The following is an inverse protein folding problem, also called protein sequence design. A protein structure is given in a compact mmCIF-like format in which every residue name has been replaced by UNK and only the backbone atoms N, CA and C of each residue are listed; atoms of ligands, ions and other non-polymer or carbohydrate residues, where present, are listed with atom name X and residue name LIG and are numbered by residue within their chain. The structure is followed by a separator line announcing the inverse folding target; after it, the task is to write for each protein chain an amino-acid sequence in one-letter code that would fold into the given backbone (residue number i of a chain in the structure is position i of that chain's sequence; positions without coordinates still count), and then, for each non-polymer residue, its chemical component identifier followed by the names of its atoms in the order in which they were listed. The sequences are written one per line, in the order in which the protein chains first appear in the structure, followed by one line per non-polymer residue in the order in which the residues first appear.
data_IF_138147229075
#
_entry.id   IF_138147229075
#
_cell.length_a   1.000
_cell.length_b   1.000
_cell.length_c   1.000
_cell.angle_alpha   90.00
_cell.angle_beta   90.00
_cell.angle_gamma   90.00
#
_symmetry.space_group_name_H-M   'P 1'
#
loop_
_entity.id
_entity.type
_entity.pdbx_description
1 polymer ?
#
# COMPACT_ATOMS: atom_id res chain seq x y z
N UNK A 1 -15.57 3.64 2.70
CA UNK A 1 -14.75 2.64 2.68
C UNK A 1 -13.63 2.54 3.04
N UNK A 2 -12.76 1.73 4.20
CA UNK A 2 -11.41 1.96 4.42
C UNK A 2 -11.27 0.99 4.43
N UNK A 3 -10.14 0.62 3.45
CA UNK A 3 -9.10 -0.91 3.46
C UNK A 3 -7.60 -0.96 4.25
N UNK A 4 -7.85 -1.44 5.10
CA UNK A 4 -6.67 -1.84 6.12
C UNK A 4 -5.49 -2.79 5.78
N UNK A 5 -4.73 -2.75 6.75
CA UNK A 5 -3.77 -3.78 6.97
C UNK A 5 -4.47 -5.39 7.35
N UNK A 6 -4.62 -6.37 6.75
CA UNK A 6 -4.92 -7.35 7.07
C UNK A 6 -4.39 -7.98 8.14
N UNK A 7 -3.47 -7.95 8.68
CA UNK A 7 -3.37 -8.29 10.22
C UNK A 7 -3.31 -7.29 11.20
N UNK A 8 -3.99 -6.18 11.39
CA UNK A 8 -4.63 -5.31 11.74
C UNK A 8 -5.78 -4.71 11.80
N UNK A 9 -6.53 -5.79 10.93
CA UNK A 9 -8.26 -5.66 11.23
C UNK A 9 -8.99 -5.85 12.22
N UNK A 10 -8.83 -6.43 13.29
CA UNK A 10 -9.77 -6.46 14.43
C UNK A 10 -8.95 -5.37 15.10
N UNK A 11 -7.95 -5.04 15.43
CA UNK A 11 -7.55 -3.86 15.85
C UNK A 11 -7.84 -2.73 15.54
N UNK A 12 -7.79 -2.15 14.05
CA UNK A 12 -8.35 -1.24 13.76
C UNK A 12 -9.38 -1.01 13.58
N UNK A 13 -10.65 -2.09 13.97
CA UNK A 13 -12.10 -2.03 13.70
C UNK A 13 -12.48 -1.75 15.38
N UNK A 14 -11.63 -2.41 16.10
CA UNK A 14 -11.87 -1.89 17.83
C UNK A 14 -11.52 -0.92 18.36
N UNK A 15 -10.36 0.19 17.46
CA UNK A 15 -10.67 1.40 17.66
C UNK A 15 -11.33 2.47 17.09
N UNK A 16 -11.66 1.96 15.97
CA UNK A 16 -12.86 3.07 14.95
C UNK A 16 -14.36 2.84 15.89
N UNK A 17 -14.63 1.33 16.39
CA UNK A 17 -15.25 1.21 17.27
C UNK A 17 -15.75 2.19 18.62
N UNK A 18 -14.37 1.82 19.32
CA UNK A 18 -13.73 2.73 20.58
C UNK A 18 -14.35 4.32 20.78
N UNK A 19 -14.07 4.83 19.59
CA UNK A 19 -13.70 6.27 19.02
C UNK A 19 -14.81 7.23 18.28
N UNK A 20 -15.51 6.32 17.97
CA UNK A 20 -17.09 6.56 17.38
C UNK A 20 -17.91 7.33 18.17
N UNK A 21 -18.49 7.99 17.42
CA UNK A 21 -19.15 9.10 17.83
C UNK A 21 -20.64 9.67 17.29
N UNK A 22 -21.68 9.84 17.79
CA UNK A 22 -22.82 9.87 17.31
C UNK A 22 -23.72 8.67 16.80
N UNK A 23 -24.29 8.91 15.70
CA UNK A 23 -25.39 7.71 14.70
C UNK A 23 -24.27 7.29 13.62
N UNK A 24 -23.28 6.74 14.05
CA UNK A 24 -22.37 6.17 13.29
C UNK A 24 -22.32 4.14 12.93
N UNK A 25 -23.03 3.64 11.92
CA UNK A 25 -22.26 2.65 12.02
C UNK A 25 -21.47 2.03 11.34
N UNK A 26 -20.50 1.03 12.07
CA UNK A 26 -19.04 0.70 11.40
C UNK A 26 -19.13 -1.29 11.07
N UNK A 27 -19.00 -1.15 10.40
CA UNK A 27 -19.02 -3.26 9.56
C UNK A 27 -18.35 -3.52 9.41
N UNK A 28 -17.71 -4.20 9.66
CA UNK A 28 -16.50 -5.56 8.99
C UNK A 28 -16.56 -5.81 7.86
N UNK A 29 -16.29 -6.12 6.86
CA UNK A 29 -16.73 -6.16 5.23
C UNK A 29 -15.62 -7.26 4.69
N UNK A 30 -14.76 -7.56 5.69
CA UNK A 30 -13.23 -8.72 5.26
C UNK A 30 -13.90 -9.73 4.22
N UNK A 31 -14.87 -10.31 5.36
CA UNK A 31 -14.74 -11.59 4.22
C UNK A 31 -16.23 -11.28 3.31
N UNK A 32 -16.44 -10.58 2.89
CA UNK A 32 -17.30 -10.28 2.02
C UNK A 32 -16.75 -9.63 0.93
N UNK A 33 -15.64 -8.74 1.18
CA UNK A 33 -14.90 -8.23 0.06
C UNK A 33 -13.53 -8.80 -0.30
N UNK A 34 -13.60 -9.14 -1.96
CA UNK A 34 -12.19 -9.40 -2.28
C UNK A 34 -11.49 -8.70 -2.98
N UNK A 35 -10.05 -8.28 -2.84
CA UNK A 35 -9.64 -7.04 -3.60
C UNK A 35 -8.41 -8.00 -4.37
N UNK A 36 -8.42 -7.65 -5.93
CA UNK A 36 -7.44 -7.64 -6.88
C UNK A 36 -6.76 -6.63 -7.80
N UNK A 37 -5.32 -6.88 -7.40
CA UNK A 37 -4.16 -5.51 -8.18
C UNK A 37 -4.10 -5.99 -9.51
N UNK A 38 -4.23 -5.16 -10.55
CA UNK A 38 -3.65 -5.05 -11.26
C UNK A 38 -2.45 -4.21 -11.82
N UNK A 39 -1.52 -4.06 -12.00
CA UNK A 39 -0.40 -2.76 -12.12
C UNK A 39 0.54 -3.03 -13.11
N UNK A 40 1.07 -1.94 -13.28
CA UNK A 40 2.18 -1.91 -14.44
C UNK A 40 1.49 -0.87 -15.78
N UNK A 41 1.78 -0.23 -17.06
CA UNK A 41 1.91 0.30 -18.01
C UNK A 41 0.89 0.18 -18.51
N UNK A 42 0.72 -1.44 -18.88
CA UNK A 42 -0.68 -2.07 -19.92
C UNK A 42 -1.52 -2.39 -18.70
N UNK A 43 -1.54 -1.65 -17.78
CA UNK A 43 -3.00 -2.49 -16.67
C UNK A 43 -4.21 -1.41 -17.06
N UNK A 44 -3.86 -0.16 -18.02
CA UNK A 44 -5.66 0.24 -18.02
C UNK A 44 -5.54 -0.63 -18.95
N UNK A 45 -5.04 -0.65 -20.34
CA UNK A 45 -5.52 -1.59 -21.73
C UNK A 45 -5.71 -2.98 -21.45
N UNK A 46 -5.83 -3.54 -20.85
CA UNK A 46 -5.92 -4.56 -19.99
C UNK A 46 -7.56 -4.73 -19.54
N UNK A 47 -7.24 -3.58 -18.32
CA UNK A 47 -8.44 -3.92 -17.96
C UNK A 47 -9.98 -2.80 -18.37
N UNK A 48 -9.93 -2.35 -19.44
CA UNK A 48 -10.77 -1.19 -20.23
C UNK A 48 -11.40 -2.41 -21.06
N UNK A 49 -10.74 -3.71 -21.80
CA UNK A 49 -11.73 -4.70 -22.33
C UNK A 49 -12.88 -4.96 -21.26
N UNK A 50 -12.82 -5.04 -20.03
CA UNK A 50 -14.05 -5.99 -19.39
C UNK A 50 -14.43 -5.18 -18.62
N UNK A 51 -14.46 -3.71 -18.98
CA UNK A 51 -15.44 -2.43 -18.01
C UNK A 51 -15.72 -1.60 -19.57
N UNK A 52 -17.37 -0.83 -18.76
CA UNK A 52 -17.76 0.29 -19.79
C UNK A 52 -17.51 1.35 -18.73
N UNK A 53 -16.85 1.32 -17.64
CA UNK A 53 -16.28 2.62 -17.25
C UNK A 53 -15.22 3.29 -17.92
N UNK A 54 -15.31 4.48 -17.87
CA UNK A 54 -13.86 4.90 -18.71
C UNK A 54 -12.88 4.94 -17.71
N UNK A 55 -11.82 4.53 -17.48
CA UNK A 55 -11.13 4.11 -16.98
C UNK A 55 -9.76 5.38 -16.92
N UNK A 56 -9.75 6.27 -17.80
CA UNK A 56 -8.57 6.90 -18.56
C UNK A 56 -9.43 8.41 -17.47
N UNK A 57 -10.55 8.36 -17.23
CA UNK A 57 -11.20 9.70 -16.52
C UNK A 57 -11.18 9.26 -14.80
N UNK A 58 -10.51 8.00 -14.41
CA UNK A 58 -10.20 8.08 -13.28
C UNK A 58 -8.88 8.75 -12.74
N UNK A 59 -8.61 9.60 -11.86
CA UNK A 59 -7.74 10.23 -11.79
C UNK A 59 -6.70 9.25 -10.08
N UNK A 60 -5.53 9.28 -10.27
CA UNK A 60 -5.05 8.92 -9.38
C UNK A 60 -5.43 8.94 -8.13
N UNK A 61 -5.57 8.30 -7.01
CA UNK A 61 -6.42 7.91 -5.97
C UNK A 61 -7.57 8.33 -5.46
N UNK A 62 -8.67 7.82 -7.11
CA UNK A 62 -9.88 8.13 -7.15
C UNK A 62 -10.35 6.59 -7.39
N UNK A 63 -11.75 6.30 -7.70
CA UNK A 63 -12.14 5.27 -7.78
C UNK A 63 -13.82 5.66 -8.55
N UNK A 64 -14.32 4.18 -9.01
CA UNK A 64 -15.49 4.63 -9.36
C UNK A 64 -16.39 3.23 -8.89
N UNK A 65 -17.63 3.17 -8.91
CA UNK A 65 -18.30 1.82 -8.69
C UNK A 65 -18.82 1.76 -10.29
N UNK A 66 -18.48 0.35 -10.78
CA UNK A 66 -19.24 -0.08 -11.51
C UNK A 66 -19.14 -1.66 -11.89
N UNK A 67 -19.01 -2.31 -13.25
CA UNK A 67 -19.22 -3.44 -13.67
C UNK A 67 -17.62 -3.97 -14.33
N UNK A 68 -17.18 -5.08 -13.69
CA UNK A 68 -15.91 -5.78 -14.43
C UNK A 68 -16.14 -6.96 -14.83
N UNK A 69 -16.09 -7.31 -16.40
CA UNK A 69 -16.62 -8.88 -16.07
C UNK A 69 -17.94 -8.97 -16.19
N UNK A 70 -18.64 -7.78 -15.92
CA UNK A 70 -20.53 -7.92 -15.70
C UNK A 70 -20.60 -8.16 -14.23
N UNK A 71 -19.91 -8.63 -13.27
CA UNK A 71 -19.57 -8.43 -11.50
C UNK A 71 -19.48 -6.56 -11.22
N UNK A 72 -20.56 -6.50 -10.41
CA UNK A 72 -20.27 -4.90 -9.55
C UNK A 72 -18.96 -5.32 -8.87
N UNK A 73 -18.75 -4.04 -9.26
CA UNK A 73 -16.83 -3.69 -8.14
C UNK A 73 -17.05 -2.39 -8.31
N UNK A 74 -16.06 -1.94 -7.24
CA UNK A 74 -15.37 -0.52 -7.42
C UNK A 74 -14.38 -0.85 -7.63
N UNK A 75 -13.81 0.28 -8.64
CA UNK A 75 -12.56 0.36 -9.51
C UNK A 75 -11.69 1.20 -9.15
N UNK A 76 -10.34 1.35 -8.22
CA UNK A 76 -9.84 2.10 -8.11
C UNK A 76 -8.40 2.61 -8.50
N UNK A 77 -8.62 3.49 -8.83
CA UNK A 77 -6.84 4.28 -9.53
C UNK A 77 -5.77 4.42 -8.07
N UNK A 78 -5.46 3.49 -7.65
CA UNK A 78 -4.24 2.99 -6.42
C UNK A 78 -3.88 1.47 -6.84
N UNK A 79 -2.75 1.92 -6.12
CA UNK A 79 -1.62 0.49 -6.03
C UNK A 79 -0.46 0.77 -5.36
N UNK A 80 0.48 -0.40 -5.18
CA UNK A 80 1.49 -0.23 -3.97
C UNK A 80 2.57 -0.74 -5.05
N UNK A 81 3.08 -0.19 -6.29
CA UNK A 81 4.38 -0.72 -7.52
C UNK A 81 5.01 0.85 -7.42
N UNK A 82 3.99 1.99 -7.48
CA UNK A 82 4.66 3.13 -8.40
C UNK A 82 4.01 3.51 -10.11
N UNK A 83 4.08 2.59 -10.17
CA UNK A 83 3.32 2.32 -11.67
C UNK A 83 2.24 2.54 -11.40
N UNK A 84 1.33 2.88 -13.07
CA UNK A 84 -0.24 2.89 -13.31
C UNK A 84 -0.82 1.43 -12.55
N UNK A 85 -2.24 1.75 -12.33
CA UNK A 85 -2.44 0.51 -11.77
C UNK A 85 -3.82 0.70 -11.20
N UNK A 86 -4.70 -0.25 -10.92
CA UNK A 86 -5.87 -0.62 -10.39
C UNK A 86 -5.81 -1.34 -9.71
N UNK A 87 -6.71 -1.08 -8.25
CA UNK A 87 -7.16 -2.04 -7.65
C UNK A 87 -8.65 -2.65 -7.34
N UNK A 88 -9.59 -3.64 -7.59
CA UNK A 88 -11.01 -3.97 -8.04
C UNK A 88 -11.23 -4.43 -6.46
N UNK A 89 -12.52 -3.51 -6.26
CA UNK A 89 -12.92 -4.19 -4.69
C UNK A 89 -14.35 -5.29 -5.32
N UNK A 90 -14.60 -6.35 -4.73
CA UNK A 90 -15.69 -7.12 -5.50
C UNK A 90 -16.19 -8.16 -4.60
N UNK A 91 -17.72 -8.68 -4.86
CA UNK A 91 -17.81 -9.93 -3.78
C UNK A 91 -16.83 -10.74 -3.81
N UNK A 92 -16.55 -11.29 -2.59
CA UNK A 92 -15.20 -12.49 -2.71
C UNK A 92 -15.67 -13.28 -3.06
N UNK A 93 -17.00 -14.06 -3.50
CA UNK A 93 -18.02 -14.88 -4.49
C UNK A 93 -17.14 -14.70 -5.74
N UNK A 94 -17.16 -14.00 -6.04
CA UNK A 94 -16.92 -12.90 -7.53
C UNK A 94 -15.50 -13.18 -7.86
N UNK A 95 -14.53 -12.79 -7.41
CA UNK A 95 -13.43 -12.27 -7.07
C UNK A 95 -12.96 -13.29 -7.63
N UNK A 96 -12.99 -14.50 -8.24
CA UNK A 96 -12.00 -15.72 -8.67
C UNK A 96 -12.23 -15.53 -10.20
N UNK A 97 -13.93 -15.50 -10.93
CA UNK A 97 -13.95 -14.79 -11.76
C UNK A 97 -13.38 -13.34 -12.24
N UNK A 98 -12.92 -12.39 -11.87
CA UNK A 98 -12.76 -11.62 -12.06
C UNK A 98 -10.79 -11.69 -12.04
N UNK A 99 -10.46 -12.43 -11.81
CA UNK A 99 -9.22 -12.90 -11.70
C UNK A 99 -9.02 -13.53 -12.86
N UNK A 100 -9.61 -14.58 -13.28
CA UNK A 100 -9.25 -15.35 -14.37
C UNK A 100 -9.67 -14.33 -15.91
N UNK A 101 -10.46 -13.85 -15.78
CA UNK A 101 -10.74 -12.70 -16.61
C UNK A 101 -9.82 -11.78 -17.22
N UNK A 102 -9.60 -10.94 -15.76
CA UNK A 102 -8.25 -10.38 -16.02
C UNK A 102 -7.09 -11.12 -16.48
N UNK A 103 -6.59 -12.17 -16.38
CA UNK A 103 -5.69 -13.03 -16.68
C UNK A 103 -5.86 -13.31 -18.16
N UNK A 104 -7.11 -13.63 -18.72
CA UNK A 104 -7.53 -13.60 -19.87
C UNK A 104 -7.41 -12.56 -20.94
N UNK A 105 -7.79 -11.64 -20.60
CA UNK A 105 -7.26 -10.45 -21.26
C UNK A 105 -6.09 -9.91 -21.36
N UNK A 106 -4.97 -10.18 -20.71
CA UNK A 106 -3.75 -9.73 -20.29
C UNK A 106 -2.92 -11.10 -21.26
N UNK A 107 -3.45 -12.35 -21.46
CA UNK A 107 -2.28 -13.35 -22.09
C UNK A 107 -1.48 -13.34 -23.08
N UNK A 108 -2.04 -12.36 -23.76
CA UNK A 108 -1.00 -11.69 -25.22
C UNK A 108 -0.72 -10.24 -24.77
N UNK A 109 -0.72 -9.52 -23.72
CA UNK A 109 -0.05 -8.68 -23.24
C UNK A 109 0.93 -8.07 -22.46
N UNK A 110 1.29 -9.64 -21.86
CA UNK A 110 2.49 -9.92 -21.41
C UNK A 110 2.16 -9.63 -19.71
N UNK A 111 0.80 -10.07 -19.22
CA UNK A 111 0.22 -9.78 -17.99
C UNK A 111 0.95 -11.13 -16.98
N UNK A 112 1.57 -11.20 -16.14
CA UNK A 112 2.08 -12.19 -15.67
C UNK A 112 1.29 -11.91 -13.78
N UNK A 113 1.08 -13.39 -13.07
CA UNK A 113 0.88 -13.20 -12.08
C UNK A 113 2.08 -12.80 -11.38
N UNK A 114 1.71 -12.03 -9.91
CA UNK A 114 2.75 -11.58 -9.24
C UNK A 114 2.75 -12.02 -7.90
N UNK A 115 3.58 -12.74 -7.42
CA UNK A 115 4.00 -13.03 -6.00
C UNK A 115 4.31 -11.99 -5.20
N UNK A 116 4.18 -12.36 -3.93
CA UNK A 116 4.83 -11.19 -2.80
C UNK A 116 5.77 -10.92 -2.59
N UNK A 117 7.32 -11.57 -2.89
CA UNK A 117 8.37 -11.04 -3.38
C UNK A 117 8.49 -10.23 -4.67
N UNK A 118 8.10 -10.19 -5.71
CA UNK A 118 7.49 -9.01 -6.30
C UNK A 118 6.84 -7.68 -5.95
N UNK A 119 5.65 -8.05 -5.17
CA UNK A 119 4.86 -6.87 -3.99
C UNK A 119 5.97 -6.38 -3.37
N UNK A 120 6.89 -6.99 -2.62
CA UNK A 120 7.83 -6.14 -1.76
C UNK A 120 9.06 -5.53 -2.22
N UNK A 121 9.34 -6.04 -3.54
CA UNK A 121 10.40 -5.42 -4.48
C UNK A 121 9.74 -3.82 -5.02
N UNK A 122 8.81 -4.07 -5.64
CA UNK A 122 8.60 -3.17 -6.08
C UNK A 122 7.87 -2.02 -5.13
N UNK A 123 7.35 -2.19 -4.11
CA UNK A 123 6.75 -1.18 -2.88
C UNK A 123 8.13 -0.61 -2.86
N UNK A 124 8.92 -1.25 -2.17
CA UNK A 124 11.08 -0.69 -1.74
C UNK A 124 11.43 0.30 -2.27
N UNK A 125 11.55 -0.34 -4.00
CA UNK A 125 11.63 0.48 -5.09
C UNK A 125 11.04 2.35 -5.19
N UNK A 126 9.95 2.03 -4.32
CA UNK A 126 9.20 3.19 -4.06
C UNK A 126 9.18 4.19 -2.80
N UNK A 127 9.56 3.61 -2.06
CA UNK A 127 9.59 3.51 -0.31
C UNK A 127 8.58 4.39 0.15
N UNK A 128 7.25 2.48 -0.30
CA UNK A 128 6.68 2.83 0.14
C UNK A 128 6.25 1.56 1.51
N UNK A 129 6.05 2.15 2.74
CA UNK A 129 6.23 1.91 3.87
C UNK A 129 5.42 0.28 3.90
N UNK A 130 6.03 -0.83 4.78
CA UNK A 130 5.23 -2.01 4.67
C UNK A 130 5.12 -1.82 6.26
N UNK A 131 3.87 -1.93 6.84
CA UNK A 131 3.28 -2.28 8.18
C UNK A 131 4.17 -3.57 8.67
N UNK A 132 4.57 -3.37 10.33
CA UNK A 132 5.27 -4.40 10.97
C UNK A 132 6.59 -4.96 10.23
N UNK A 133 7.50 -4.17 9.40
CA UNK A 133 8.62 -3.67 9.04
C UNK A 133 9.21 -2.52 9.00
N UNK A 134 8.60 -1.54 8.75
CA UNK A 134 9.08 -0.42 8.44
C UNK A 134 8.32 0.64 9.58
N UNK A 135 7.43 0.42 9.83
CA UNK A 135 6.18 0.90 10.97
C UNK A 135 5.35 0.19 11.44
N UNK A 136 5.20 0.32 12.36
CA UNK A 136 4.37 -0.07 13.75
C UNK A 136 3.70 0.97 14.75
N UNK A 137 2.85 0.02 15.64
CA UNK A 137 2.53 1.26 17.05
C UNK A 137 3.68 2.05 17.79
N UNK A 138 4.55 1.77 17.11
CA UNK A 138 5.36 2.68 18.19
C UNK A 138 6.17 3.87 16.91
N UNK A 139 5.96 3.79 16.05
CA UNK A 139 6.17 4.51 14.50
C UNK A 139 5.09 5.62 14.68
N UNK A 140 5.71 6.75 14.92
CA UNK A 140 4.37 8.42 14.62
C UNK A 140 5.22 8.33 12.62
N UNK A 141 4.21 8.96 12.44
CA UNK A 141 3.99 9.36 10.88
C UNK A 141 5.27 10.16 10.36
N UNK A 142 5.67 11.28 11.29
CA UNK A 142 6.81 12.40 10.83
C UNK A 142 8.17 11.53 11.17
N UNK A 143 8.28 10.44 12.07
CA UNK A 143 9.56 9.45 11.60
C UNK A 143 9.74 8.85 10.74
N UNK A 144 7.98 8.01 10.16
CA UNK A 144 8.38 7.13 8.95
C UNK A 144 8.69 8.05 7.87
N UNK A 145 8.75 9.23 7.98
CA UNK A 145 9.08 9.82 6.57
C UNK A 145 7.34 10.71 5.71
N UNK A 146 6.35 10.43 6.75
CA UNK A 146 4.53 10.55 5.95
C UNK A 146 5.02 12.25 6.78
N UNK A 147 5.64 12.93 6.83
CA UNK A 147 5.49 14.39 7.25
C UNK A 147 4.12 14.91 5.92
N UNK A 148 4.77 14.81 4.66
CA UNK A 148 3.94 15.04 3.63
C UNK A 148 2.56 15.39 3.04
N UNK A 149 2.18 14.04 3.96
CA UNK A 149 0.35 13.52 4.24
C UNK A 149 -0.16 13.98 5.52
N UNK A 150 0.53 13.92 6.39
CA UNK A 150 0.07 14.91 8.08
C UNK A 150 -0.33 16.06 7.53
N UNK A 151 -1.56 16.50 7.01
CA UNK A 151 -1.64 18.15 7.55
C UNK A 151 -2.16 18.35 8.69
N UNK A 152 -0.92 19.12 9.72
CA UNK A 152 -0.87 19.40 10.72
C UNK A 152 -1.44 20.88 11.20
N UNK A 153 -1.94 21.30 9.75
CA UNK A 153 -2.33 22.56 9.39
C UNK A 153 -4.05 22.55 9.49
N UNK A 154 -4.52 21.28 9.38
CA UNK A 154 -6.02 20.91 9.56
C UNK A 154 -7.08 20.96 11.14
N UNK A 155 -7.84 21.72 11.10
CA UNK A 155 -8.67 22.03 12.17
C UNK A 155 -8.08 21.60 13.06
N UNK A 156 -8.76 20.56 13.10
CA UNK A 156 -8.28 19.19 14.16
C UNK A 156 -8.74 17.57 13.56
N UNK A 157 -7.74 16.76 14.60
CA UNK A 157 -7.88 15.66 14.28
C UNK A 157 -7.42 14.56 15.29
N UNK A 158 -7.74 13.24 15.59
CA UNK A 158 -6.99 12.40 16.71
C UNK A 158 -5.99 12.51 16.65
N UNK A 159 -4.95 12.73 17.35
CA UNK A 159 -3.40 12.32 17.52
C UNK A 159 -2.86 14.13 16.99
N UNK A 160 -3.25 14.95 16.64
CA UNK A 160 -2.84 15.93 16.14
C UNK A 160 -1.92 16.73 17.10
N UNK A 161 -2.37 17.07 18.40
CA UNK A 161 -1.44 17.31 19.25
C UNK A 161 -0.24 16.59 19.92
N UNK A 162 -0.26 15.12 19.80
CA UNK A 162 0.89 14.53 20.24
C UNK A 162 1.94 14.27 18.72
N UNK A 163 1.56 14.69 17.16
CA UNK A 163 2.26 15.04 16.72
C UNK A 163 3.10 16.36 16.56
N UNK A 164 2.41 17.33 16.95
CA UNK A 164 2.72 18.57 17.02
C UNK A 164 3.53 18.29 18.40
N UNK A 165 3.49 17.98 19.52
CA UNK A 165 4.98 17.82 20.77
C UNK A 165 5.67 17.06 20.17
N UNK A 166 5.56 16.32 19.37
CA UNK A 166 6.78 14.93 18.66
C UNK A 166 7.29 15.57 17.70
N UNK A 167 7.08 16.18 16.66
CA UNK A 167 7.75 17.01 15.19
C UNK A 167 9.14 17.98 16.07
N UNK A 168 9.59 18.48 16.72
CA UNK A 168 10.35 18.90 17.22
C UNK A 168 11.47 18.11 17.84
N UNK A 169 11.04 16.63 18.70
CA UNK A 169 11.79 16.13 19.34
C UNK A 169 11.72 14.62 18.52
N UNK A 170 11.99 14.76 16.75
CA UNK A 170 12.28 13.17 16.42
C UNK A 170 13.33 12.84 16.54
N UNK A 171 13.62 11.86 16.99
CA UNK A 171 15.23 11.38 17.38
C UNK A 171 15.59 10.36 15.92
N UNK A 172 14.72 9.20 15.67
CA UNK A 172 15.10 8.66 14.78
C UNK A 172 13.80 8.82 13.29
N UNK A 173 14.57 8.29 12.34
CA UNK A 173 13.92 8.74 10.76
C UNK A 173 13.67 7.38 9.94
N UNK A 174 12.81 7.14 9.14
CA UNK A 174 12.93 5.96 7.92
C UNK A 174 13.98 6.39 6.62
N UNK A 175 14.94 5.87 6.24
CA UNK A 175 16.00 6.81 4.91
C UNK A 175 15.82 5.61 4.39
N UNK A 176 16.06 5.44 2.84
CA UNK A 176 16.13 4.63 1.86
C UNK A 176 17.75 4.87 2.15
N UNK A 177 18.41 3.53 1.76
CA UNK A 177 19.70 2.89 1.74
C UNK A 177 19.82 2.40 0.12
N UNK A 178 20.84 2.50 -0.46
CA UNK A 178 21.60 1.99 -1.80
C UNK A 178 22.67 1.24 -1.14
N UNK A 179 23.11 -0.10 -1.74
CA UNK A 179 24.45 -0.79 -1.20
C UNK A 179 25.46 -0.42 -2.43
N UNK A 180 26.50 -0.08 -2.11
CA UNK A 180 27.29 0.74 -2.99
C UNK A 180 28.47 -1.16 -3.02
N UNK A 181 28.12 -2.16 -2.40
CA UNK A 181 28.88 -3.39 -2.79
C UNK A 181 27.75 -4.21 -3.30
N UNK A 182 28.49 -5.24 -3.66
CA UNK A 182 27.36 -6.29 -4.00
C UNK A 182 26.89 -7.03 -2.52
N UNK A 183 25.86 -6.69 -1.90
CA UNK A 183 25.29 -7.37 -0.80
C UNK A 183 23.74 -7.06 -0.62
N UNK A 184 23.26 -7.79 0.15
CA UNK A 184 21.47 -7.56 0.07
C UNK A 184 21.49 -7.24 1.78
N UNK A 185 20.68 -5.90 1.88
CA UNK A 185 20.67 -5.84 3.51
C UNK A 185 19.12 -6.93 3.65
N UNK A 186 19.15 -7.34 5.14
CA UNK A 186 18.59 -8.11 5.36
C UNK A 186 17.56 -7.46 6.58
N UNK A 187 16.48 -7.31 6.90
CA UNK A 187 15.59 -7.06 7.84
C UNK A 187 16.46 -7.83 9.43
N UNK A 188 16.23 -6.92 10.09
CA UNK A 188 17.04 -6.80 11.62
C UNK A 188 18.76 -6.58 11.17
N UNK A 189 19.19 -6.42 10.52
CA UNK A 189 20.73 -6.04 10.45
C UNK A 189 21.14 -4.57 11.01
N UNK A 190 21.68 -4.46 11.93
CA UNK A 190 22.59 -3.36 12.26
C UNK A 190 23.14 -2.36 11.23
N UNK A 191 22.46 -1.23 10.94
CA UNK A 191 23.44 -0.14 10.75
C UNK A 191 24.36 0.63 11.54
N UNK A 192 25.94 0.63 10.99
CA UNK A 192 27.18 0.97 11.73
C UNK A 192 27.53 2.25 11.24
N UNK A 193 28.14 3.07 12.02
CA UNK A 193 28.73 4.37 11.75
C UNK A 193 30.23 4.13 13.16
N UNK A 194 31.27 4.11 12.40
CA UNK A 194 32.27 4.21 13.17
C UNK A 194 32.24 3.10 14.06
N UNK A 195 32.05 2.08 14.03
CA UNK A 195 31.63 0.88 14.59
C UNK A 195 30.23 1.04 15.92
N UNK A 196 29.67 1.88 15.68
CA UNK A 196 28.87 2.13 16.81
C UNK A 196 27.45 1.82 15.63
N UNK A 197 26.11 1.30 16.53
CA UNK A 197 25.28 0.95 15.82
C UNK A 197 24.22 2.16 15.51
N UNK A 198 23.77 2.95 14.67
CA UNK A 198 22.91 4.12 14.68
C UNK A 198 21.94 3.74 14.34
N UNK A 199 21.19 2.70 13.38
CA UNK A 199 20.09 2.26 13.24
C UNK A 199 19.69 0.52 13.05
N UNK A 200 19.23 0.18 12.34
CA UNK A 200 18.62 -1.18 11.92
C UNK A 200 17.82 -1.05 10.32
N UNK A 201 18.06 -1.91 9.76
CA UNK A 201 17.38 -2.19 8.65
C UNK A 201 15.44 -2.96 8.79
N UNK A 202 14.97 -2.06 8.30
CA UNK A 202 13.56 -2.42 9.02
C UNK A 202 12.90 -3.36 7.49
N UNK A 203 13.43 -3.32 6.52
CA UNK A 203 12.91 -4.12 5.04
C UNK A 203 14.71 -3.72 4.04
N UNK A 204 14.63 -4.64 3.84
CA UNK A 204 15.55 -5.13 2.39
C UNK A 204 15.53 -6.12 1.68
N UNK A 205 16.41 -5.58 0.22
CA UNK A 205 16.09 -6.59 -0.79
C UNK A 205 17.25 -6.41 -1.56
N UNK A 206 17.20 -6.86 -3.01
CA UNK A 206 17.54 -6.79 -4.48
C UNK A 206 16.47 -6.08 -4.97
N UNK A 207 17.13 -4.85 -5.49
CA UNK A 207 16.20 -4.43 -6.19
C UNK A 207 16.41 -4.77 -7.88
N UNK A 208 15.69 -5.66 -8.81
CA UNK A 208 15.14 -6.08 -10.16
C UNK A 208 15.86 -4.29 -10.77
N UNK A 209 15.59 -3.39 -10.52
CA UNK A 209 15.72 -2.44 -11.63
C UNK A 209 16.55 -1.34 -11.57
N UNK A 210 17.21 -1.44 -10.23
CA UNK A 210 18.28 -0.59 -9.66
C UNK A 210 19.60 -1.83 -9.51
N UNK A 211 19.79 -2.97 -10.18
CA UNK A 211 20.52 -3.87 -9.98
C UNK A 211 21.15 -4.22 -8.59
N UNK A 212 20.99 -3.56 -7.91
CA UNK A 212 21.52 -3.78 -6.30
C UNK A 212 20.53 -3.75 -5.18
N UNK A 213 21.63 -3.62 -4.23
CA UNK A 213 20.65 -4.03 -2.38
C UNK A 213 20.38 -2.76 -2.26
N UNK A 214 18.75 -2.93 -1.50
CA UNK A 214 18.21 -1.45 -0.92
C UNK A 214 17.58 -1.57 0.52
#
# INVERSE_FOLDING_TARGET
MLVVNAANNEKDLDWLNSHAKGDIRIENMSDDIGLVAIQGPRSRNILQTLTDSNLTNIQFYHFVEGRLNGKKAIISRTGYTGELGFEIYANSDDIGEIWDAIMKAGQDKGLEPAGLGCRDTLRMEMKFSLYGNDIDDTTNPIEAGLGWITRLGKTDFMGKKALLEAKPNVTRRLVCLEMTERAIPRQGCPILMNDESVGIITSGTMSPSLETGI
#
